data_IF_064447026547
#
_entry.id   IF_064447026547
#
_cell.length_a   1.000
_cell.length_b   1.000
_cell.length_c   1.000
_cell.angle_alpha   90.00
_cell.angle_beta   90.00
_cell.angle_gamma   90.00
#
_symmetry.space_group_name_H-M   'P 1'
#
loop_
_entity.id
_entity.type
_entity.pdbx_description
1 polymer ?
2 non-polymer ?
3 non-polymer ?
4 water ?
#
# COMPACT_ATOMS: atom_id res chain seq x y z
N UNK A 8 -9.16 11.77 20.06
CA UNK A 8 -8.41 11.95 18.82
C UNK A 8 -9.14 11.34 17.63
N UNK A 9 -9.04 11.99 16.46
CA UNK A 9 -9.80 11.49 15.32
C UNK A 9 -8.96 10.55 14.46
N UNK A 10 -7.62 10.55 14.66
CA UNK A 10 -6.70 9.76 13.86
C UNK A 10 -6.06 8.71 14.75
N UNK A 11 -6.07 7.45 14.30
CA UNK A 11 -5.30 6.46 15.02
C UNK A 11 -3.91 6.28 14.40
N UNK A 12 -2.96 5.73 15.16
CA UNK A 12 -1.62 5.43 14.63
C UNK A 12 -1.17 4.11 15.24
N UNK A 13 -0.67 3.21 14.39
CA UNK A 13 -0.09 1.99 14.94
C UNK A 13 1.41 1.91 14.58
N UNK A 14 2.22 1.59 15.61
CA UNK A 14 3.66 1.45 15.44
C UNK A 14 4.14 0.53 16.55
N UNK A 15 4.91 -0.49 16.16
CA UNK A 15 5.51 -1.43 17.10
C UNK A 15 6.93 -1.77 16.64
N UNK A 16 7.88 -1.55 17.55
CA UNK A 16 9.30 -1.73 17.32
C UNK A 16 9.61 -3.17 16.96
N UNK A 17 8.75 -4.09 17.43
CA UNK A 17 8.94 -5.50 17.14
C UNK A 17 9.00 -5.74 15.64
N UNK A 18 8.38 -4.88 14.82
CA UNK A 18 8.46 -5.11 13.37
C UNK A 18 9.82 -4.73 12.79
N UNK A 19 10.70 -4.15 13.62
CA UNK A 19 12.07 -3.86 13.23
C UNK A 19 12.90 -5.14 13.17
N UNK A 20 12.39 -6.25 13.74
CA UNK A 20 13.22 -7.43 13.98
C UNK A 20 13.61 -8.15 12.69
N UNK A 21 12.72 -8.08 11.70
CA UNK A 21 12.94 -8.61 10.38
C UNK A 21 14.20 -7.99 9.75
N UNK A 22 15.14 -8.83 9.31
CA UNK A 22 16.36 -8.22 8.80
C UNK A 22 17.04 -9.20 7.89
N UNK A 23 17.98 -8.65 7.12
CA UNK A 23 18.66 -9.41 6.09
C UNK A 23 20.01 -9.82 6.67
N UNK A 24 20.13 -11.10 6.99
CA UNK A 24 21.27 -11.60 7.74
C UNK A 24 22.54 -11.51 6.90
N UNK A 25 22.41 -11.48 5.56
CA UNK A 25 23.61 -11.44 4.73
C UNK A 25 23.89 -10.06 4.15
N UNK A 26 22.96 -9.11 4.30
CA UNK A 26 23.23 -7.79 3.77
C UNK A 26 22.56 -6.82 4.72
N UNK A 27 23.30 -6.43 5.76
CA UNK A 27 22.79 -5.58 6.82
C UNK A 27 22.49 -4.18 6.28
N UNK A 28 22.86 -3.94 5.02
CA UNK A 28 22.62 -2.66 4.38
C UNK A 28 21.54 -2.80 3.31
N UNK A 29 20.86 -3.96 3.24
CA UNK A 29 19.79 -4.06 2.26
C UNK A 29 18.83 -2.87 2.43
N UNK A 30 18.20 -2.29 1.38
CA UNK A 30 17.42 -1.06 1.57
C UNK A 30 16.07 -1.21 2.29
N UNK A 31 15.58 -2.45 2.46
CA UNK A 31 14.37 -2.63 3.22
C UNK A 31 14.76 -2.68 4.71
N UNK A 32 15.08 -1.51 5.28
CA UNK A 32 15.79 -1.43 6.55
C UNK A 32 14.81 -1.42 7.71
N UNK A 33 15.20 -2.01 8.87
CA UNK A 33 14.42 -1.91 10.10
C UNK A 33 14.06 -0.46 10.44
N UNK A 34 14.99 0.48 10.21
CA UNK A 34 14.76 1.87 10.62
C UNK A 34 13.85 2.62 9.65
N UNK A 35 13.34 1.95 8.61
CA UNK A 35 12.29 2.57 7.82
C UNK A 35 11.16 3.05 8.74
N UNK A 36 10.74 2.19 9.68
CA UNK A 36 9.55 2.45 10.49
C UNK A 36 9.90 3.34 11.69
N UNK A 37 11.13 3.19 12.21
CA UNK A 37 11.49 3.98 13.38
C UNK A 37 11.71 5.44 13.00
N UNK A 38 12.22 5.64 11.78
CA UNK A 38 12.53 6.95 11.22
C UNK A 38 11.21 7.67 10.94
N UNK A 39 10.23 6.94 10.40
CA UNK A 39 8.88 7.49 10.21
C UNK A 39 8.26 7.86 11.56
N UNK A 40 8.32 6.95 12.53
CA UNK A 40 7.71 7.19 13.83
C UNK A 40 8.34 8.42 14.51
N UNK A 41 9.68 8.50 14.46
CA UNK A 41 10.36 9.55 15.20
C UNK A 41 10.13 10.91 14.54
N UNK A 42 9.94 10.92 13.21
CA UNK A 42 9.54 12.14 12.52
C UNK A 42 8.12 12.56 12.92
N UNK A 43 7.23 11.59 13.15
CA UNK A 43 5.92 11.91 13.73
C UNK A 43 6.06 12.63 15.07
N UNK A 44 7.03 12.21 15.90
CA UNK A 44 7.29 12.85 17.19
C UNK A 44 7.78 14.29 16.98
N UNK A 45 8.76 14.46 16.09
CA UNK A 45 9.34 15.77 15.78
C UNK A 45 8.29 16.76 15.32
N UNK A 46 7.33 16.30 14.49
CA UNK A 46 6.33 17.19 13.93
C UNK A 46 5.11 17.28 14.84
N UNK A 47 5.24 16.78 16.07
CA UNK A 47 4.26 16.94 17.14
C UNK A 47 2.94 16.30 16.78
N UNK A 48 3.01 15.16 16.08
CA UNK A 48 1.82 14.48 15.58
C UNK A 48 1.39 13.34 16.50
N UNK A 49 2.32 12.77 17.30
CA UNK A 49 2.06 11.58 18.11
C UNK A 49 1.07 11.91 19.22
N UNK A 50 1.15 13.14 19.72
CA UNK A 50 0.30 13.54 20.84
C UNK A 50 -1.14 13.72 20.36
N UNK A 51 -1.35 13.88 19.05
CA UNK A 51 -2.68 14.12 18.53
C UNK A 51 -3.41 12.83 18.13
N UNK A 52 -2.67 11.72 18.15
CA UNK A 52 -3.15 10.49 17.56
C UNK A 52 -3.51 9.53 18.68
N UNK A 53 -4.53 8.70 18.45
CA UNK A 53 -4.83 7.61 19.37
C UNK A 53 -3.96 6.42 18.95
N UNK A 54 -3.16 5.91 19.90
CA UNK A 54 -2.26 4.80 19.65
C UNK A 54 -3.09 3.52 19.69
N UNK A 55 -3.07 2.83 18.56
CA UNK A 55 -3.76 1.56 18.34
C UNK A 55 -2.74 0.45 18.52
N UNK A 56 -2.96 -0.59 19.36
CA UNK A 56 -1.98 -1.67 19.53
C UNK A 56 -1.79 -2.53 18.27
N UNK A 57 -0.59 -3.07 18.11
CA UNK A 57 -0.44 -4.02 17.03
C UNK A 57 -0.82 -5.36 17.63
N UNK A 58 -1.07 -6.36 16.79
CA UNK A 58 -1.23 -7.69 17.32
C UNK A 58 -0.89 -8.62 16.18
N UNK A 59 -0.81 -9.92 16.48
CA UNK A 59 -0.54 -10.88 15.43
C UNK A 59 -1.81 -11.14 14.63
N UNK A 60 -1.75 -11.15 13.28
CA UNK A 60 -2.80 -11.82 12.51
C UNK A 60 -2.79 -13.28 12.95
N UNK A 61 -3.99 -13.87 13.05
CA UNK A 61 -4.13 -15.31 13.25
C UNK A 61 -4.04 -15.97 11.88
N UNK A 62 -3.88 -17.29 11.89
CA UNK A 62 -3.65 -18.06 10.69
C UNK A 62 -4.94 -18.11 9.86
N UNK A 63 -6.07 -18.10 10.58
CA UNK A 63 -7.40 -18.05 10.01
C UNK A 63 -7.61 -16.70 9.32
N UNK A 64 -7.14 -15.61 9.94
CA UNK A 64 -7.14 -14.34 9.23
C UNK A 64 -6.26 -14.38 7.98
N UNK A 65 -5.08 -15.03 8.05
CA UNK A 65 -4.23 -15.06 6.85
C UNK A 65 -4.92 -15.81 5.72
N UNK A 66 -5.76 -16.80 6.09
CA UNK A 66 -6.37 -17.68 5.11
C UNK A 66 -7.45 -16.91 4.35
N UNK A 67 -7.75 -15.67 4.79
CA UNK A 67 -8.65 -14.81 4.02
C UNK A 67 -8.14 -14.63 2.59
N UNK A 68 -6.81 -14.53 2.42
CA UNK A 68 -6.23 -14.27 1.12
C UNK A 68 -5.17 -15.29 0.73
N UNK A 69 -4.56 -16.03 1.68
CA UNK A 69 -3.37 -16.82 1.37
C UNK A 69 -3.69 -18.31 1.45
N UNK A 70 -3.03 -19.12 0.62
CA UNK A 70 -3.11 -20.58 0.65
C UNK A 70 -2.50 -21.10 1.95
N UNK A 71 -2.98 -22.29 2.38
CA UNK A 71 -2.45 -22.89 3.59
C UNK A 71 -1.00 -23.33 3.36
N UNK A 72 -0.67 -23.64 2.09
CA UNK A 72 0.69 -24.03 1.69
C UNK A 72 1.68 -22.88 1.85
N UNK A 73 1.25 -21.66 1.46
CA UNK A 73 2.11 -20.49 1.58
C UNK A 73 2.30 -20.14 3.06
N UNK A 74 1.18 -20.08 3.79
CA UNK A 74 1.17 -19.82 5.21
C UNK A 74 2.16 -20.77 5.89
N UNK A 75 2.06 -22.04 5.53
CA UNK A 75 2.84 -23.10 6.13
C UNK A 75 4.34 -22.82 5.96
N UNK A 76 4.76 -22.50 4.74
CA UNK A 76 6.17 -22.27 4.44
C UNK A 76 6.69 -21.05 5.22
N UNK A 77 5.96 -19.94 5.22
CA UNK A 77 6.51 -18.76 5.88
C UNK A 77 6.61 -19.01 7.39
N UNK A 78 5.63 -19.72 7.96
CA UNK A 78 5.69 -19.98 9.40
C UNK A 78 6.87 -20.87 9.74
N UNK A 79 7.23 -21.81 8.85
CA UNK A 79 8.33 -22.74 9.10
C UNK A 79 9.67 -22.01 9.19
N UNK A 80 9.74 -20.77 8.67
CA UNK A 80 11.01 -20.06 8.64
C UNK A 80 11.47 -19.76 10.07
N UNK A 81 10.52 -19.69 11.01
CA UNK A 81 10.82 -19.30 12.38
C UNK A 81 11.84 -20.21 13.02
N UNK A 82 11.88 -21.49 12.61
CA UNK A 82 12.77 -22.47 13.21
C UNK A 82 13.93 -22.86 12.28
N UNK A 83 14.13 -22.13 11.18
CA UNK A 83 15.18 -22.52 10.25
C UNK A 83 16.55 -22.01 10.69
N UNK A 84 17.60 -22.79 10.38
CA UNK A 84 18.96 -22.33 10.63
C UNK A 84 19.34 -21.36 9.53
N UNK A 85 20.40 -20.54 9.68
CA UNK A 85 20.76 -19.57 8.63
C UNK A 85 20.83 -20.09 7.18
N UNK A 86 21.42 -21.27 7.01
CA UNK A 86 21.60 -21.84 5.70
C UNK A 86 20.23 -22.08 5.04
N UNK A 87 19.23 -22.51 5.82
CA UNK A 87 17.92 -22.83 5.25
C UNK A 87 17.10 -21.58 4.94
N UNK A 88 17.26 -20.58 5.82
CA UNK A 88 16.69 -19.26 5.60
C UNK A 88 17.13 -18.74 4.24
N UNK A 89 18.45 -18.82 3.98
CA UNK A 89 19.08 -18.34 2.77
C UNK A 89 18.53 -19.06 1.54
N UNK A 90 18.44 -20.39 1.63
CA UNK A 90 17.85 -21.18 0.55
C UNK A 90 16.38 -20.79 0.33
N UNK A 91 15.64 -20.64 1.42
CA UNK A 91 14.21 -20.36 1.30
C UNK A 91 14.02 -18.98 0.66
N UNK A 92 14.75 -17.97 1.15
CA UNK A 92 14.69 -16.63 0.58
C UNK A 92 14.91 -16.70 -0.93
N UNK A 93 15.88 -17.52 -1.33
CA UNK A 93 16.33 -17.60 -2.72
C UNK A 93 15.28 -18.26 -3.64
N UNK A 94 14.26 -18.90 -3.08
CA UNK A 94 13.22 -19.50 -3.90
C UNK A 94 12.27 -18.47 -4.52
N UNK A 95 12.28 -17.22 -4.04
CA UNK A 95 11.31 -16.22 -4.49
C UNK A 95 12.04 -15.04 -5.15
N UNK A 96 11.29 -14.15 -5.81
CA UNK A 96 11.85 -12.94 -6.39
C UNK A 96 12.05 -11.90 -5.30
N UNK A 97 13.32 -11.54 -5.05
CA UNK A 97 13.77 -10.56 -4.06
C UNK A 97 13.08 -10.73 -2.71
N UNK A 98 13.50 -11.74 -1.95
CA UNK A 98 13.03 -11.91 -0.58
C UNK A 98 14.26 -12.26 0.26
N UNK A 99 14.40 -11.65 1.44
CA UNK A 99 15.27 -12.18 2.48
C UNK A 99 14.40 -12.57 3.68
N UNK A 100 14.86 -13.59 4.42
CA UNK A 100 14.10 -14.06 5.56
C UNK A 100 15.07 -14.22 6.72
N UNK A 101 14.66 -13.75 7.90
CA UNK A 101 15.32 -14.07 9.15
C UNK A 101 14.30 -14.81 10.01
N UNK A 102 14.69 -15.22 11.23
CA UNK A 102 13.81 -16.05 12.04
C UNK A 102 12.64 -15.24 12.59
N UNK A 103 12.73 -13.89 12.54
CA UNK A 103 11.73 -12.99 13.10
C UNK A 103 10.74 -12.51 12.04
N UNK A 104 10.98 -12.92 10.79
CA UNK A 104 10.27 -12.39 9.64
C UNK A 104 8.78 -12.67 9.71
N UNK A 105 8.47 -13.96 9.95
CA UNK A 105 7.11 -14.45 10.12
C UNK A 105 6.34 -13.62 11.14
N UNK A 106 6.88 -13.49 12.37
CA UNK A 106 6.28 -12.71 13.43
C UNK A 106 6.06 -11.25 12.99
N UNK A 107 7.02 -10.67 12.30
CA UNK A 107 6.87 -9.29 11.85
C UNK A 107 5.76 -9.14 10.80
N UNK A 108 5.60 -10.14 9.91
CA UNK A 108 4.59 -10.07 8.87
C UNK A 108 3.19 -10.18 9.49
N UNK A 109 3.07 -11.06 10.50
CA UNK A 109 1.87 -11.21 11.30
C UNK A 109 1.52 -9.88 11.98
N UNK A 110 2.53 -9.21 12.54
CA UNK A 110 2.33 -7.97 13.25
C UNK A 110 1.82 -6.87 12.31
N UNK A 111 2.45 -6.80 11.12
CA UNK A 111 2.09 -5.84 10.11
C UNK A 111 0.61 -5.96 9.74
N UNK A 112 0.16 -7.20 9.49
CA UNK A 112 -1.23 -7.45 9.12
C UNK A 112 -2.16 -7.23 10.30
N UNK A 113 -1.80 -7.71 11.50
CA UNK A 113 -2.73 -7.60 12.63
C UNK A 113 -2.88 -6.14 13.06
N UNK A 114 -1.82 -5.38 12.83
CA UNK A 114 -1.78 -3.97 13.20
C UNK A 114 -2.83 -3.25 12.36
N UNK A 115 -2.92 -3.66 11.11
CA UNK A 115 -3.85 -3.07 10.17
C UNK A 115 -5.29 -3.54 10.41
N UNK A 116 -5.51 -4.81 10.80
CA UNK A 116 -6.82 -5.23 11.25
C UNK A 116 -7.30 -4.35 12.41
N UNK A 117 -6.46 -4.13 13.42
CA UNK A 117 -6.86 -3.35 14.58
C UNK A 117 -7.21 -1.93 14.15
N UNK A 118 -6.46 -1.42 13.17
CA UNK A 118 -6.67 -0.07 12.67
C UNK A 118 -8.01 -0.03 11.93
N UNK A 119 -8.31 -1.08 11.17
CA UNK A 119 -9.54 -1.11 10.39
C UNK A 119 -10.75 -1.19 11.34
N UNK A 120 -10.65 -2.13 12.30
CA UNK A 120 -11.63 -2.21 13.36
C UNK A 120 -11.76 -0.89 14.12
N UNK A 121 -10.66 -0.20 14.42
CA UNK A 121 -10.76 1.08 15.13
C UNK A 121 -11.60 2.08 14.34
N UNK A 122 -11.45 2.08 12.99
CA UNK A 122 -12.15 3.00 12.11
C UNK A 122 -13.62 2.60 11.96
N UNK A 123 -13.85 1.29 11.78
CA UNK A 123 -15.18 0.80 11.50
C UNK A 123 -16.09 0.80 12.73
N UNK A 124 -15.54 0.73 13.96
CA UNK A 124 -16.32 0.79 15.20
C UNK A 124 -16.34 2.22 15.75
N UNK A 125 -15.83 3.19 14.99
CA UNK A 125 -15.99 4.59 15.35
C UNK A 125 -15.02 5.03 16.44
N UNK A 126 -14.04 4.19 16.80
CA UNK A 126 -13.01 4.58 17.77
C UNK A 126 -12.22 5.77 17.22
N UNK A 127 -11.79 5.66 15.96
CA UNK A 127 -11.19 6.78 15.27
C UNK A 127 -11.91 6.95 13.93
N UNK A 128 -11.64 8.08 13.26
CA UNK A 128 -12.16 8.32 11.93
C UNK A 128 -11.22 7.71 10.89
N UNK A 129 -9.92 7.85 11.11
CA UNK A 129 -8.94 7.45 10.12
C UNK A 129 -7.70 7.00 10.89
N UNK A 130 -6.71 6.45 10.17
CA UNK A 130 -5.58 5.83 10.84
C UNK A 130 -4.41 5.73 9.88
N UNK A 131 -3.22 5.65 10.46
CA UNK A 131 -1.99 5.43 9.71
C UNK A 131 -1.28 4.24 10.36
N UNK A 132 -0.74 3.35 9.53
CA UNK A 132 -0.13 2.13 9.98
C UNK A 132 1.33 2.13 9.54
N UNK A 133 2.24 2.33 10.50
CA UNK A 133 3.66 2.37 10.22
C UNK A 133 4.25 0.96 10.40
N UNK A 134 4.22 0.15 9.32
CA UNK A 134 4.46 -1.29 9.45
C UNK A 134 5.50 -1.71 8.41
N UNK A 135 6.16 -2.84 8.69
CA UNK A 135 7.01 -3.54 7.75
C UNK A 135 7.03 -4.98 8.25
N UNK A 136 7.34 -5.98 7.39
CA UNK A 136 7.67 -5.80 5.99
C UNK A 136 6.42 -5.39 5.22
N UNK A 137 6.57 -4.92 3.96
CA UNK A 137 5.42 -4.58 3.11
C UNK A 137 4.58 -5.77 2.63
N UNK A 138 3.58 -5.51 1.76
CA UNK A 138 2.55 -6.51 1.54
C UNK A 138 2.14 -6.72 0.09
N UNK A 139 2.19 -5.67 -0.74
CA UNK A 139 1.36 -5.68 -1.95
C UNK A 139 1.83 -6.57 -3.11
N UNK A 140 3.06 -7.11 -3.07
CA UNK A 140 3.46 -8.07 -4.09
C UNK A 140 3.12 -9.51 -3.68
N UNK A 141 2.86 -9.74 -2.39
CA UNK A 141 2.50 -11.08 -1.91
C UNK A 141 1.23 -11.59 -2.59
N UNK A 142 1.34 -12.77 -3.21
CA UNK A 142 0.21 -13.38 -3.88
C UNK A 142 -0.42 -14.42 -2.97
N UNK A 143 -1.52 -15.00 -3.42
CA UNK A 143 -2.23 -16.02 -2.65
C UNK A 143 -1.25 -17.13 -2.28
N UNK A 144 -0.37 -17.50 -3.22
CA UNK A 144 0.42 -18.70 -3.00
C UNK A 144 1.92 -18.42 -2.88
N UNK A 145 2.35 -17.13 -2.84
CA UNK A 145 3.81 -16.90 -2.79
C UNK A 145 4.20 -15.49 -2.29
N UNK A 146 5.38 -15.40 -1.63
CA UNK A 146 6.05 -14.16 -1.27
C UNK A 146 6.80 -13.58 -2.48
N UNK A 147 7.04 -12.26 -2.50
CA UNK A 147 7.69 -11.62 -3.63
C UNK A 147 8.00 -10.17 -3.26
N UNK A 148 9.16 -9.66 -3.71
CA UNK A 148 9.45 -8.23 -3.64
C UNK A 148 9.38 -7.65 -2.23
N UNK A 149 10.00 -8.35 -1.25
CA UNK A 149 10.10 -7.94 0.16
C UNK A 149 8.81 -8.21 0.92
N UNK A 150 7.79 -8.82 0.28
CA UNK A 150 6.43 -8.97 0.82
C UNK A 150 6.13 -10.45 1.11
N UNK A 151 5.63 -10.75 2.33
CA UNK A 151 5.33 -12.13 2.73
C UNK A 151 3.82 -12.41 2.61
N UNK A 152 3.01 -11.50 3.17
CA UNK A 152 1.55 -11.61 3.20
C UNK A 152 0.98 -10.27 2.77
N UNK A 153 -0.15 -10.28 2.04
CA UNK A 153 -0.71 -9.06 1.47
C UNK A 153 -1.50 -8.30 2.53
N UNK A 154 -0.76 -7.49 3.27
CA UNK A 154 -1.33 -6.68 4.34
C UNK A 154 -2.60 -5.92 3.89
N UNK A 155 -2.58 -5.22 2.74
CA UNK A 155 -3.73 -4.39 2.38
C UNK A 155 -4.91 -5.25 1.94
N UNK A 156 -4.62 -6.30 1.17
CA UNK A 156 -5.63 -7.27 0.79
C UNK A 156 -6.31 -7.91 2.00
N UNK A 157 -5.51 -8.34 2.97
CA UNK A 157 -6.02 -9.03 4.17
C UNK A 157 -6.91 -8.06 4.93
N UNK A 158 -6.43 -6.83 5.09
CA UNK A 158 -7.20 -5.79 5.76
C UNK A 158 -8.57 -5.61 5.09
N UNK A 159 -8.64 -5.52 3.74
CA UNK A 159 -9.92 -5.42 3.04
C UNK A 159 -10.84 -6.59 3.34
N UNK A 160 -10.34 -7.84 3.22
CA UNK A 160 -11.14 -8.99 3.63
C UNK A 160 -11.51 -8.97 5.12
N UNK A 161 -10.54 -8.61 5.97
CA UNK A 161 -10.84 -8.54 7.39
C UNK A 161 -11.98 -7.54 7.62
N UNK A 162 -11.92 -6.38 6.96
CA UNK A 162 -12.94 -5.35 7.15
C UNK A 162 -14.31 -5.90 6.81
N UNK A 163 -14.38 -6.68 5.73
CA UNK A 163 -15.63 -7.26 5.23
C UNK A 163 -16.11 -8.28 6.24
N UNK A 164 -15.17 -9.06 6.80
CA UNK A 164 -15.56 -10.15 7.69
C UNK A 164 -16.21 -9.60 8.97
N UNK A 165 -15.92 -8.35 9.37
CA UNK A 165 -16.44 -7.82 10.62
C UNK A 165 -17.56 -6.80 10.33
N UNK A 166 -17.90 -6.58 9.06
CA UNK A 166 -19.06 -5.77 8.76
C UNK A 166 -20.03 -6.64 7.96
N UNK A 167 -20.06 -6.43 6.64
CA UNK A 167 -20.76 -7.30 5.72
C UNK A 167 -19.80 -7.60 4.59
N UNK A 168 -19.96 -8.80 4.01
CA UNK A 168 -19.09 -9.34 2.97
C UNK A 168 -19.04 -8.37 1.80
N UNK A 169 -20.11 -7.62 1.60
CA UNK A 169 -20.19 -6.76 0.44
C UNK A 169 -19.67 -5.33 0.71
N UNK A 170 -19.07 -5.07 1.89
CA UNK A 170 -18.49 -3.75 2.17
C UNK A 170 -17.60 -3.29 1.01
N UNK A 171 -17.86 -2.08 0.49
CA UNK A 171 -17.07 -1.59 -0.62
C UNK A 171 -15.77 -0.97 -0.08
N UNK A 172 -14.66 -1.62 -0.44
CA UNK A 172 -13.35 -1.16 -0.01
C UNK A 172 -12.60 -0.74 -1.27
N UNK A 173 -12.13 0.52 -1.26
CA UNK A 173 -11.17 1.02 -2.24
C UNK A 173 -9.75 0.81 -1.72
N UNK A 174 -8.86 0.24 -2.56
CA UNK A 174 -7.41 0.20 -2.33
C UNK A 174 -6.75 1.10 -3.35
N UNK A 175 -6.22 2.22 -2.88
CA UNK A 175 -5.36 3.05 -3.72
C UNK A 175 -3.91 2.72 -3.38
N UNK A 176 -3.15 2.35 -4.41
CA UNK A 176 -1.78 1.88 -4.28
C UNK A 176 -0.89 2.86 -5.04
N UNK A 177 -0.25 3.75 -4.26
CA UNK A 177 0.55 4.81 -4.83
C UNK A 177 2.04 4.51 -4.64
N UNK A 178 2.33 3.31 -4.14
CA UNK A 178 3.68 2.79 -4.23
C UNK A 178 4.17 2.89 -5.69
N UNK A 179 5.47 3.11 -5.94
CA UNK A 179 5.90 3.31 -7.33
C UNK A 179 5.84 2.00 -8.13
N UNK A 180 5.71 0.88 -7.43
CA UNK A 180 5.65 -0.43 -8.07
C UNK A 180 4.20 -0.95 -8.07
N UNK A 181 3.89 -1.73 -9.11
CA UNK A 181 2.56 -2.32 -9.21
C UNK A 181 2.36 -3.37 -8.11
N UNK A 182 1.17 -3.36 -7.50
CA UNK A 182 0.80 -4.33 -6.48
C UNK A 182 0.21 -5.57 -7.16
N UNK A 183 1.08 -6.37 -7.79
CA UNK A 183 0.65 -7.55 -8.51
C UNK A 183 -0.25 -8.41 -7.62
N UNK A 184 0.12 -8.56 -6.33
CA UNK A 184 -0.56 -9.48 -5.43
C UNK A 184 -1.97 -9.00 -5.11
N UNK A 185 -2.12 -7.68 -4.92
CA UNK A 185 -3.42 -7.12 -4.66
C UNK A 185 -4.32 -7.29 -5.90
N UNK A 186 -3.81 -6.94 -7.07
CA UNK A 186 -4.60 -7.06 -8.26
C UNK A 186 -5.11 -8.49 -8.39
N UNK A 187 -4.18 -9.45 -8.25
CA UNK A 187 -4.54 -10.83 -8.53
C UNK A 187 -5.60 -11.31 -7.56
N UNK A 188 -5.48 -10.90 -6.30
CA UNK A 188 -6.36 -11.41 -5.25
C UNK A 188 -7.79 -10.95 -5.55
N UNK A 189 -7.95 -9.70 -6.00
CA UNK A 189 -9.27 -9.13 -6.14
C UNK A 189 -9.70 -9.02 -7.61
N UNK A 190 -9.03 -9.74 -8.53
CA UNK A 190 -9.14 -9.53 -9.96
C UNK A 190 -10.56 -9.82 -10.47
N UNK A 191 -11.25 -10.77 -9.84
CA UNK A 191 -12.62 -11.11 -10.21
C UNK A 191 -13.62 -10.69 -9.13
N UNK A 192 -13.33 -9.60 -8.41
CA UNK A 192 -14.15 -9.18 -7.29
C UNK A 192 -14.67 -7.76 -7.55
N UNK A 193 -15.99 -7.52 -7.45
CA UNK A 193 -16.53 -6.18 -7.60
C UNK A 193 -16.68 -5.47 -6.26
N UNK A 194 -16.32 -6.13 -5.16
CA UNK A 194 -16.52 -5.54 -3.83
C UNK A 194 -15.28 -4.76 -3.38
N UNK A 195 -14.14 -4.97 -4.07
CA UNK A 195 -12.88 -4.32 -3.77
C UNK A 195 -12.34 -3.67 -5.04
N UNK A 196 -12.38 -2.34 -5.12
CA UNK A 196 -11.80 -1.60 -6.22
C UNK A 196 -10.31 -1.40 -5.93
N UNK A 197 -9.49 -1.83 -6.88
CA UNK A 197 -8.04 -1.69 -6.84
C UNK A 197 -7.63 -0.65 -7.89
N UNK A 198 -6.94 0.39 -7.41
CA UNK A 198 -6.34 1.43 -8.25
C UNK A 198 -4.85 1.53 -7.92
N UNK A 199 -4.05 1.38 -8.97
CA UNK A 199 -2.61 1.39 -8.83
C UNK A 199 -2.03 2.41 -9.79
N UNK A 200 -1.17 3.26 -9.23
CA UNK A 200 -0.28 4.05 -10.06
C UNK A 200 1.13 3.53 -9.85
N UNK A 201 1.88 3.37 -10.95
CA UNK A 201 3.16 2.69 -10.89
C UNK A 201 4.01 2.96 -12.12
N UNK A 202 5.32 3.10 -11.91
CA UNK A 202 6.27 3.08 -13.00
C UNK A 202 6.21 1.70 -13.67
N UNK A 203 6.14 1.71 -15.01
CA UNK A 203 5.91 0.51 -15.80
C UNK A 203 7.04 0.28 -16.81
N UNK A 204 7.39 1.30 -17.61
CA UNK A 204 8.45 1.21 -18.61
C UNK A 204 8.22 0.01 -19.55
N UNK A 205 6.96 -0.14 -19.99
CA UNK A 205 6.61 -1.19 -20.95
C UNK A 205 7.00 -2.56 -20.44
N UNK A 206 7.03 -2.75 -19.12
CA UNK A 206 7.36 -4.03 -18.53
C UNK A 206 8.80 -4.09 -18.02
N UNK A 207 9.60 -3.02 -18.22
CA UNK A 207 10.99 -3.14 -17.84
C UNK A 207 11.20 -2.90 -16.34
N UNK A 208 10.15 -2.53 -15.61
CA UNK A 208 10.28 -2.17 -14.20
C UNK A 208 9.63 -3.26 -13.35
N UNK A 209 10.24 -3.52 -12.18
CA UNK A 209 9.72 -4.50 -11.24
C UNK A 209 8.24 -4.18 -10.94
N UNK A 210 7.33 -5.18 -10.87
CA UNK A 210 7.65 -6.59 -11.14
C UNK A 210 7.73 -7.17 -12.55
N UNK A 211 7.92 -6.35 -13.58
CA UNK A 211 8.40 -6.91 -14.84
C UNK A 211 7.34 -7.79 -15.51
N UNK A 212 6.07 -7.38 -15.41
CA UNK A 212 4.95 -8.13 -15.98
C UNK A 212 3.96 -7.20 -16.67
N UNK A 213 3.33 -7.72 -17.74
CA UNK A 213 2.30 -7.02 -18.47
C UNK A 213 0.97 -6.94 -17.69
N UNK A 214 0.90 -7.66 -16.56
CA UNK A 214 -0.23 -7.60 -15.63
C UNK A 214 -0.49 -6.16 -15.21
N UNK A 215 0.51 -5.31 -15.32
CA UNK A 215 0.43 -3.95 -14.78
C UNK A 215 -0.03 -2.95 -15.85
N UNK A 216 -0.28 -3.41 -17.06
CA UNK A 216 -0.69 -2.47 -18.10
C UNK A 216 -2.14 -2.01 -17.90
N UNK A 217 -2.47 -0.85 -18.46
CA UNK A 217 -3.77 -0.22 -18.25
C UNK A 217 -4.89 -1.10 -18.80
N UNK A 218 -4.55 -2.04 -19.68
CA UNK A 218 -5.59 -2.84 -20.28
C UNK A 218 -5.97 -4.01 -19.39
N UNK A 219 -5.35 -4.16 -18.21
CA UNK A 219 -5.85 -5.21 -17.33
C UNK A 219 -6.89 -4.56 -16.44
N UNK A 220 -8.19 -4.76 -16.76
CA UNK A 220 -9.30 -4.02 -16.17
C UNK A 220 -10.07 -4.89 -15.20
N UNK A 221 -9.63 -6.14 -15.00
CA UNK A 221 -10.40 -7.05 -14.16
C UNK A 221 -11.06 -8.16 -14.98
N UNK A 222 -11.60 -9.17 -14.30
CA UNK A 222 -12.11 -10.36 -14.95
C UNK A 222 -13.50 -10.68 -14.40
N UNK A 223 -14.40 -11.15 -15.26
CA UNK A 223 -15.70 -11.64 -14.80
C UNK A 223 -16.48 -10.47 -14.19
N UNK A 224 -17.05 -10.67 -12.99
CA UNK A 224 -17.79 -9.60 -12.33
C UNK A 224 -16.81 -8.49 -11.91
N UNK A 225 -15.51 -8.77 -12.00
CA UNK A 225 -14.44 -7.85 -11.59
C UNK A 225 -14.10 -6.84 -12.69
N UNK A 226 -14.73 -6.96 -13.86
CA UNK A 226 -14.41 -6.06 -14.96
C UNK A 226 -14.68 -4.63 -14.50
N UNK A 227 -13.65 -3.79 -14.59
CA UNK A 227 -13.84 -2.40 -14.25
C UNK A 227 -13.34 -2.16 -12.83
N UNK A 228 -13.10 -3.22 -12.05
CA UNK A 228 -12.69 -2.99 -10.66
C UNK A 228 -11.18 -3.14 -10.44
N UNK A 229 -10.39 -3.10 -11.53
CA UNK A 229 -8.94 -3.10 -11.45
C UNK A 229 -8.44 -2.00 -12.36
N UNK A 230 -7.93 -0.93 -11.76
CA UNK A 230 -7.49 0.24 -12.53
C UNK A 230 -5.97 0.36 -12.42
N UNK A 231 -5.27 0.21 -13.54
CA UNK A 231 -3.82 0.31 -13.51
C UNK A 231 -3.41 1.58 -14.24
N UNK A 232 -2.64 2.46 -13.57
CA UNK A 232 -2.22 3.71 -14.18
C UNK A 232 -0.69 3.64 -14.35
N UNK A 233 -0.20 3.13 -15.52
CA UNK A 233 1.23 2.86 -15.71
C UNK A 233 2.02 4.05 -16.26
N UNK A 234 3.18 4.33 -15.66
CA UNK A 234 4.02 5.41 -16.20
C UNK A 234 5.10 4.80 -17.09
N UNK A 235 5.32 5.42 -18.27
CA UNK A 235 6.33 5.00 -19.22
C UNK A 235 7.23 6.19 -19.57
N UNK A 236 8.46 6.21 -19.04
CA UNK A 236 9.45 7.18 -19.49
C UNK A 236 9.21 8.56 -18.87
N UNK A 237 10.21 9.06 -18.15
CA UNK A 237 10.09 10.37 -17.50
C UNK A 237 9.94 10.23 -15.99
N UNK A 238 10.68 11.08 -15.26
CA UNK A 238 10.61 11.15 -13.82
C UNK A 238 9.30 11.85 -13.46
N UNK A 239 8.28 11.06 -13.16
CA UNK A 239 6.99 11.63 -12.81
C UNK A 239 7.05 12.27 -11.43
N UNK A 240 6.32 13.37 -11.25
CA UNK A 240 6.26 14.01 -9.95
C UNK A 240 4.84 14.44 -9.62
N UNK A 241 4.75 15.46 -8.78
CA UNK A 241 3.51 16.06 -8.29
C UNK A 241 2.55 16.35 -9.43
N UNK A 242 2.98 16.97 -10.56
CA UNK A 242 2.02 17.31 -11.63
C UNK A 242 1.27 16.12 -12.23
N UNK A 243 2.01 15.04 -12.51
CA UNK A 243 1.43 13.87 -13.14
C UNK A 243 0.47 13.17 -12.18
N UNK A 244 0.85 13.10 -10.89
CA UNK A 244 0.08 12.39 -9.87
C UNK A 244 -1.19 13.16 -9.54
N UNK A 245 -1.10 14.50 -9.47
CA UNK A 245 -2.31 15.29 -9.28
C UNK A 245 -3.24 15.12 -10.47
N UNK A 246 -2.67 15.17 -11.68
CA UNK A 246 -3.49 15.04 -12.86
C UNK A 246 -4.13 13.66 -12.91
N UNK A 247 -3.34 12.62 -12.53
CA UNK A 247 -3.90 11.27 -12.49
C UNK A 247 -5.08 11.18 -11.51
N UNK A 248 -5.00 11.89 -10.37
CA UNK A 248 -6.05 11.88 -9.36
C UNK A 248 -7.29 12.64 -9.85
N UNK A 249 -7.07 13.76 -10.55
CA UNK A 249 -8.18 14.56 -11.03
C UNK A 249 -8.97 13.83 -12.13
N UNK A 250 -8.27 13.25 -13.10
CA UNK A 250 -8.95 12.73 -14.27
C UNK A 250 -9.38 11.28 -14.04
N UNK A 251 -8.69 10.55 -13.16
CA UNK A 251 -8.92 9.12 -13.06
C UNK A 251 -9.27 8.69 -11.64
N UNK A 252 -8.32 8.79 -10.70
CA UNK A 252 -8.48 8.21 -9.38
C UNK A 252 -9.78 8.70 -8.74
N UNK A 253 -9.94 10.02 -8.61
CA UNK A 253 -11.07 10.54 -7.85
C UNK A 253 -12.39 10.33 -8.61
N UNK A 254 -12.51 10.61 -9.92
CA UNK A 254 -13.80 10.37 -10.59
C UNK A 254 -14.25 8.90 -10.40
N UNK A 255 -13.33 7.97 -10.58
CA UNK A 255 -13.70 6.56 -10.41
C UNK A 255 -14.05 6.24 -8.95
N UNK A 256 -13.23 6.69 -7.97
CA UNK A 256 -13.47 6.40 -6.55
C UNK A 256 -14.83 6.93 -6.07
N UNK A 257 -15.16 8.18 -6.44
CA UNK A 257 -16.44 8.79 -6.11
C UNK A 257 -17.59 7.94 -6.61
N UNK A 258 -17.53 7.48 -7.86
CA UNK A 258 -18.62 6.69 -8.40
C UNK A 258 -18.72 5.34 -7.67
N UNK A 259 -17.58 4.77 -7.26
CA UNK A 259 -17.64 3.47 -6.61
C UNK A 259 -18.25 3.66 -5.23
N UNK A 260 -18.11 4.87 -4.66
CA UNK A 260 -18.63 5.28 -3.36
C UNK A 260 -18.23 4.23 -2.31
N UNK A 261 -16.91 4.10 -2.06
CA UNK A 261 -16.40 3.09 -1.12
C UNK A 261 -16.84 3.43 0.31
N UNK A 262 -16.88 2.39 1.16
CA UNK A 262 -17.23 2.56 2.56
C UNK A 262 -15.97 2.58 3.42
N UNK A 263 -14.83 2.10 2.87
CA UNK A 263 -13.54 2.18 3.55
C UNK A 263 -12.48 2.40 2.47
N UNK A 264 -11.52 3.30 2.72
CA UNK A 264 -10.40 3.50 1.79
C UNK A 264 -9.15 2.94 2.45
N UNK A 265 -8.41 2.10 1.71
CA UNK A 265 -7.09 1.62 2.11
C UNK A 265 -6.04 2.21 1.18
N UNK A 266 -5.01 2.81 1.77
CA UNK A 266 -3.91 3.27 0.96
C UNK A 266 -2.72 2.33 1.16
N UNK A 267 -2.40 1.57 0.09
CA UNK A 267 -1.09 1.01 -0.14
C UNK A 267 -0.12 2.15 -0.42
N UNK A 268 0.48 2.64 0.68
CA UNK A 268 1.21 3.90 0.71
C UNK A 268 2.71 3.60 0.77
N UNK A 269 3.28 3.20 -0.38
CA UNK A 269 4.71 3.22 -0.62
C UNK A 269 5.15 4.67 -0.88
N UNK A 270 6.34 5.04 -0.41
CA UNK A 270 6.89 6.38 -0.64
C UNK A 270 8.12 6.31 -1.54
N UNK A 271 8.12 5.34 -2.47
CA UNK A 271 9.26 5.10 -3.33
C UNK A 271 9.11 5.85 -4.65
N UNK A 272 7.99 6.56 -4.83
CA UNK A 272 7.83 7.50 -5.93
C UNK A 272 8.30 8.88 -5.48
N UNK A 273 8.83 8.97 -4.25
CA UNK A 273 9.27 10.24 -3.68
C UNK A 273 10.58 10.70 -4.29
N UNK A 274 10.76 12.02 -4.38
CA UNK A 274 12.06 12.59 -4.67
C UNK A 274 13.07 12.02 -3.69
N UNK A 275 14.22 11.57 -4.20
CA UNK A 275 15.27 11.04 -3.35
C UNK A 275 15.27 9.50 -3.33
N UNK A 276 14.23 8.86 -3.85
CA UNK A 276 14.18 7.41 -3.74
C UNK A 276 15.06 6.77 -4.80
N UNK A 277 16.12 6.05 -4.37
CA UNK A 277 17.00 5.33 -5.29
C UNK A 277 16.28 4.28 -6.15
N UNK A 278 15.26 3.60 -5.61
CA UNK A 278 14.59 2.52 -6.33
C UNK A 278 13.66 3.10 -7.39
N UNK A 279 12.93 4.17 -7.05
CA UNK A 279 11.87 4.62 -7.93
C UNK A 279 12.35 5.62 -8.97
N UNK A 280 13.21 6.53 -8.53
CA UNK A 280 13.71 7.59 -9.38
C UNK A 280 12.63 8.58 -9.83
N UNK A 281 11.54 8.74 -9.05
CA UNK A 281 10.54 9.77 -9.36
C UNK A 281 10.69 10.98 -8.43
N UNK A 282 9.69 11.87 -8.38
CA UNK A 282 9.97 13.17 -7.82
C UNK A 282 8.77 13.70 -7.04
N UNK A 283 7.94 12.79 -6.51
CA UNK A 283 6.77 13.23 -5.76
C UNK A 283 7.27 13.83 -4.44
N UNK A 284 6.75 15.03 -4.06
CA UNK A 284 7.20 15.75 -2.86
C UNK A 284 6.33 15.36 -1.67
N UNK A 285 6.75 15.62 -0.40
CA UNK A 285 5.84 15.46 0.72
C UNK A 285 4.54 16.22 0.53
N UNK A 286 4.60 17.44 0.01
CA UNK A 286 3.38 18.23 -0.14
C UNK A 286 2.47 17.52 -1.14
N UNK A 287 3.08 16.82 -2.10
CA UNK A 287 2.31 16.10 -3.11
C UNK A 287 1.47 14.99 -2.46
N UNK A 288 2.14 14.15 -1.66
CA UNK A 288 1.47 13.06 -0.93
C UNK A 288 0.44 13.64 0.03
N UNK A 289 0.71 14.83 0.58
CA UNK A 289 -0.31 15.54 1.36
C UNK A 289 -1.59 15.80 0.56
N UNK A 290 -1.46 16.34 -0.67
CA UNK A 290 -2.63 16.67 -1.48
C UNK A 290 -3.36 15.39 -1.87
N UNK A 291 -2.60 14.33 -2.22
CA UNK A 291 -3.23 13.05 -2.51
C UNK A 291 -4.09 12.58 -1.33
N UNK A 292 -3.52 12.52 -0.11
CA UNK A 292 -4.23 12.10 1.09
C UNK A 292 -5.48 12.96 1.29
N UNK A 293 -5.34 14.28 1.14
CA UNK A 293 -6.42 15.20 1.42
C UNK A 293 -7.58 14.91 0.46
N UNK A 294 -7.25 14.70 -0.83
CA UNK A 294 -8.27 14.32 -1.81
C UNK A 294 -8.98 13.04 -1.42
N UNK A 295 -8.23 12.02 -0.98
CA UNK A 295 -8.88 10.75 -0.65
C UNK A 295 -9.76 10.91 0.60
N UNK A 296 -9.44 11.90 1.45
CA UNK A 296 -10.26 12.16 2.63
C UNK A 296 -11.70 12.57 2.26
N UNK A 297 -11.98 12.89 0.98
CA UNK A 297 -13.32 13.28 0.60
C UNK A 297 -14.19 12.06 0.31
N UNK A 298 -13.66 10.84 0.49
CA UNK A 298 -14.37 9.59 0.22
C UNK A 298 -14.70 8.92 1.55
N UNK A 299 -15.72 8.05 1.52
CA UNK A 299 -16.03 7.14 2.61
C UNK A 299 -16.12 7.93 3.93
N UNK A 300 -16.61 9.17 3.84
CA UNK A 300 -16.83 10.04 4.99
C UNK A 300 -15.56 10.15 5.85
N UNK A 301 -14.38 10.08 5.21
CA UNK A 301 -13.12 10.30 5.93
C UNK A 301 -12.46 9.02 6.44
N UNK A 302 -13.04 7.84 6.14
CA UNK A 302 -12.64 6.57 6.74
C UNK A 302 -11.49 5.92 5.96
N UNK A 303 -10.27 6.44 6.13
CA UNK A 303 -9.09 6.12 5.35
C UNK A 303 -8.02 5.55 6.27
N UNK A 304 -7.45 4.41 5.87
CA UNK A 304 -6.30 3.81 6.52
C UNK A 304 -5.12 3.84 5.56
N UNK A 305 -4.00 4.41 6.03
CA UNK A 305 -2.80 4.58 5.24
C UNK A 305 -1.79 3.55 5.74
N UNK A 306 -1.45 2.61 4.87
CA UNK A 306 -0.57 1.51 5.22
C UNK A 306 0.77 1.68 4.51
N UNK A 307 1.86 1.69 5.29
CA UNK A 307 3.20 1.72 4.70
C UNK A 307 3.47 0.49 3.80
N UNK A 308 3.91 0.74 2.55
CA UNK A 308 4.41 -0.29 1.66
C UNK A 308 5.91 -0.08 1.49
N UNK A 309 6.40 0.31 0.31
CA UNK A 309 7.82 0.54 0.11
C UNK A 309 8.21 2.00 0.36
N UNK A 310 9.43 2.39 -0.07
CA UNK A 310 9.99 3.71 0.19
C UNK A 310 11.32 3.57 0.93
N UNK A 311 12.42 4.01 0.28
CA UNK A 311 13.78 3.61 0.64
C UNK A 311 14.66 4.80 1.02
N UNK A 312 14.19 6.03 0.78
CA UNK A 312 14.91 7.19 1.27
C UNK A 312 14.34 7.56 2.65
N UNK A 313 15.14 7.39 3.71
CA UNK A 313 14.63 7.49 5.05
C UNK A 313 14.05 8.88 5.30
N UNK A 314 14.72 9.92 4.78
CA UNK A 314 14.23 11.28 4.96
C UNK A 314 12.94 11.48 4.17
N UNK A 315 12.91 10.99 2.91
CA UNK A 315 11.74 11.23 2.07
C UNK A 315 10.49 10.59 2.65
N UNK A 316 10.62 9.32 3.09
CA UNK A 316 9.46 8.57 3.52
C UNK A 316 8.97 9.12 4.86
N UNK A 317 9.89 9.57 5.71
CA UNK A 317 9.54 10.09 7.02
C UNK A 317 8.78 11.41 6.85
N UNK A 318 9.26 12.27 5.95
CA UNK A 318 8.60 13.55 5.74
C UNK A 318 7.27 13.34 5.02
N UNK A 319 7.26 12.43 4.04
CA UNK A 319 6.05 12.19 3.30
C UNK A 319 4.96 11.59 4.19
N UNK A 320 5.26 10.46 4.85
CA UNK A 320 4.22 9.81 5.62
C UNK A 320 3.70 10.72 6.73
N UNK A 321 4.58 11.46 7.40
CA UNK A 321 4.17 12.39 8.44
C UNK A 321 3.22 13.44 7.88
N UNK A 322 3.47 13.86 6.63
CA UNK A 322 2.59 14.85 6.01
C UNK A 322 1.19 14.27 5.75
N UNK A 323 1.10 12.96 5.46
CA UNK A 323 -0.19 12.31 5.26
C UNK A 323 -0.97 12.27 6.56
N UNK A 324 -0.26 11.94 7.66
CA UNK A 324 -0.91 11.85 8.96
C UNK A 324 -1.43 13.25 9.31
N UNK A 325 -0.64 14.27 9.03
CA UNK A 325 -1.07 15.64 9.27
C UNK A 325 -2.41 15.93 8.58
N UNK A 326 -2.56 15.53 7.31
CA UNK A 326 -3.80 15.72 6.56
C UNK A 326 -4.94 14.94 7.19
N UNK A 327 -4.69 13.68 7.62
CA UNK A 327 -5.75 12.89 8.24
C UNK A 327 -6.31 13.59 9.47
N UNK A 328 -5.40 14.22 10.22
CA UNK A 328 -5.70 14.99 11.41
C UNK A 328 -6.47 16.26 11.05
N UNK A 329 -6.62 16.55 9.75
CA UNK A 329 -7.42 17.69 9.38
C UNK A 329 -6.62 18.99 9.26
N UNK A 330 -5.30 18.93 9.10
CA UNK A 330 -4.53 20.15 8.87
C UNK A 330 -4.72 20.61 7.42
N UNK A 331 -4.56 21.92 7.16
CA UNK A 331 -4.78 22.39 5.80
C UNK A 331 -3.66 21.91 4.88
N UNK A 332 -3.97 21.61 3.60
CA UNK A 332 -2.94 21.16 2.66
C UNK A 332 -1.91 22.27 2.48
N UNK A 333 -0.60 21.95 2.40
CA UNK A 333 0.44 22.95 2.21
C UNK A 333 0.34 23.38 0.75
N UNK A 334 1.13 24.38 0.35
CA UNK A 334 0.88 25.16 -0.85
C UNK A 334 0.61 24.27 -2.08
N UNK A 339 2.08 23.18 -13.41
CA UNK A 339 3.33 22.72 -14.09
C UNK A 339 2.91 21.71 -15.15
N UNK A 340 2.92 22.07 -16.45
CA UNK A 340 2.42 21.17 -17.49
C UNK A 340 3.05 19.79 -17.33
N UNK A 341 2.27 18.78 -17.72
CA UNK A 341 2.64 17.39 -17.54
C UNK A 341 3.75 17.08 -18.53
N UNK A 342 4.57 16.10 -18.15
CA UNK A 342 5.34 15.33 -19.11
C UNK A 342 4.35 14.69 -20.09
N UNK A 343 4.87 14.36 -21.28
CA UNK A 343 4.01 13.97 -22.40
C UNK A 343 3.54 12.54 -22.14
N UNK A 344 4.47 11.69 -21.74
CA UNK A 344 4.15 10.30 -21.53
C UNK A 344 3.06 10.17 -20.47
N UNK A 345 2.99 11.15 -19.55
CA UNK A 345 1.96 11.15 -18.52
C UNK A 345 0.58 11.43 -19.12
N UNK A 346 0.48 12.42 -20.01
CA UNK A 346 -0.78 12.71 -20.69
C UNK A 346 -1.21 11.44 -21.43
N UNK A 347 -0.24 10.86 -22.13
CA UNK A 347 -0.46 9.64 -22.91
C UNK A 347 -1.04 8.54 -22.03
N UNK A 348 -0.42 8.27 -20.88
CA UNK A 348 -0.87 7.20 -19.98
C UNK A 348 -2.30 7.48 -19.51
N UNK A 349 -2.54 8.73 -19.08
CA UNK A 349 -3.82 9.07 -18.49
C UNK A 349 -4.94 8.81 -19.53
N UNK A 350 -4.66 9.19 -20.80
CA UNK A 350 -5.54 9.04 -21.95
C UNK A 350 -5.80 7.57 -22.28
N UNK A 351 -4.76 6.74 -22.21
CA UNK A 351 -4.97 5.31 -22.40
C UNK A 351 -5.86 4.70 -21.31
N UNK A 352 -5.67 5.08 -20.03
CA UNK A 352 -6.46 4.54 -18.94
C UNK A 352 -7.92 5.01 -19.09
N UNK A 353 -8.11 6.28 -19.48
CA UNK A 353 -9.41 6.86 -19.71
C UNK A 353 -10.17 5.99 -20.73
N UNK A 354 -9.49 5.55 -21.79
CA UNK A 354 -10.11 4.74 -22.86
C UNK A 354 -10.43 3.33 -22.39
N UNK A 355 -9.54 2.73 -21.58
CA UNK A 355 -9.73 1.37 -21.08
C UNK A 355 -10.84 1.35 -20.04
N UNK A 356 -11.07 2.48 -19.34
CA UNK A 356 -12.01 2.46 -18.22
C UNK A 356 -13.34 3.16 -18.53
N UNK A 357 -13.43 3.83 -19.68
CA UNK A 357 -14.71 4.39 -20.13
C UNK A 357 -15.81 3.32 -20.11
N UNK A 358 -15.55 2.04 -20.44
CA UNK A 358 -16.62 1.04 -20.44
C UNK A 358 -17.29 0.83 -19.10
N UNK A 359 -16.63 1.26 -18.02
CA UNK A 359 -17.07 0.88 -16.68
C UNK A 359 -17.47 2.09 -15.84
N UNK A 360 -16.87 3.28 -16.09
CA UNK A 360 -16.98 4.39 -15.16
C UNK A 360 -17.50 5.61 -15.92
N UNK A 361 -18.79 5.92 -15.70
CA UNK A 361 -19.50 6.94 -16.46
C UNK A 361 -18.95 8.33 -16.16
N UNK A 362 -18.34 8.50 -14.97
CA UNK A 362 -17.54 9.67 -14.65
C UNK A 362 -16.47 9.92 -15.73
N UNK A 363 -16.00 8.88 -16.42
CA UNK A 363 -14.94 9.10 -17.41
C UNK A 363 -15.57 9.40 -18.77
#
# INVERSE_FOLDING_TARGET
>A
SNAGGSSPITGLVYDQRMMLHHNMWDSHHPELPQRISRIFSRHEELRLLSRCHRIPARLATEEELALCHSSKHISIIKSSEHMKPRDLNRLGDEYNSIFISNESYTCALLAAGSCFNSAQAILTGQVRNAVAIVRPPGHHAEKDTACGFCFFNTAALTARYAQSITRESLRVLIVDWDVHHGNGTQHIFEEDDSVLYISLHRYEDGAFFPNSEDANYDKVGLGKGRGYNVNIPWNGGKMGDPEYMAAFHHLVMPIAREFAPELVLVSAGFDAARGDPLGGFQVTPEGYAHLTHQLMSLAAGRVLIILEGGYNLTSISESMSMCTSMLLGDSPPSLDHLTPLKTSATVSINNVLRAHAPFWSSLR
#
